data_IF_717666028578
#
_entry.id   IF_717666028578
#
_cell.length_a   1.000
_cell.length_b   1.000
_cell.length_c   1.000
_cell.angle_alpha   90.00
_cell.angle_beta   90.00
_cell.angle_gamma   90.00
#
_symmetry.space_group_name_H-M   'P 1'
#
loop_
_entity.id
_entity.type
_entity.pdbx_description
1 polymer ?
#
# COMPACT_ATOMS: atom_id res chain seq x y z
N UNK A 1 9.61 4.83 14.85
CA UNK A 1 9.83 3.37 14.01
C UNK A 1 8.99 3.35 13.02
N UNK A 2 9.97 3.13 12.12
CA UNK A 2 9.20 3.11 10.30
C UNK A 2 8.44 1.65 10.04
N UNK A 3 7.55 0.94 9.46
CA UNK A 3 6.90 0.00 9.50
C UNK A 3 7.43 -0.13 7.70
N UNK A 4 8.06 -0.73 7.39
CA UNK A 4 8.02 -1.51 6.28
C UNK A 4 7.65 -3.04 5.53
N UNK A 5 6.94 -2.73 4.48
CA UNK A 5 6.09 -3.56 3.90
C UNK A 5 6.46 -3.89 2.74
N UNK A 6 6.47 -5.28 1.85
CA UNK A 6 6.63 -5.26 0.12
C UNK A 6 5.22 -5.76 -0.05
N UNK A 7 4.88 -5.15 -1.35
CA UNK A 7 3.67 -5.85 -1.72
C UNK A 7 3.47 -6.11 -3.48
N UNK A 8 3.41 -7.41 -3.93
CA UNK A 8 2.99 -8.07 -5.07
C UNK A 8 2.38 -7.54 -6.07
N UNK A 9 1.98 -7.09 -6.57
CA UNK A 9 0.92 -6.94 -7.86
C UNK A 9 0.58 -8.30 -8.80
N UNK A 10 -0.18 -8.62 -8.37
CA UNK A 10 -1.32 -9.59 -9.38
C UNK A 10 -1.71 -9.17 -10.38
N UNK A 11 -1.34 -9.91 -11.39
CA UNK A 11 -1.44 -9.77 -13.42
C UNK A 11 -0.19 -9.23 -13.87
N UNK A 12 -0.64 -9.61 -15.12
CA UNK A 12 0.36 -9.64 -16.22
C UNK A 12 1.06 -7.97 -16.55
N UNK A 13 0.10 -7.20 -16.79
CA UNK A 13 0.39 -6.34 -16.66
C UNK A 13 0.65 -5.12 -15.83
N UNK A 14 1.86 -4.49 -15.12
CA UNK A 14 2.18 -4.53 -13.85
C UNK A 14 1.49 -2.73 -13.90
N UNK A 15 1.93 -2.12 -15.11
CA UNK A 15 1.14 -0.57 -15.22
C UNK A 15 -0.56 -0.68 -14.58
N UNK A 16 -0.95 -1.35 -15.92
CA UNK A 16 -2.28 -1.50 -16.00
C UNK A 16 -2.76 -2.26 -14.28
N UNK A 17 -2.38 -2.91 -13.95
CA UNK A 17 -2.68 -3.14 -12.29
C UNK A 17 -2.56 -2.20 -11.73
N UNK A 18 -1.40 -1.58 -11.63
CA UNK A 18 -1.34 -0.62 -10.66
C UNK A 18 -2.40 0.45 -10.68
N UNK A 19 -2.49 1.03 -11.98
CA UNK A 19 -3.29 2.12 -12.16
C UNK A 19 -4.92 1.90 -11.56
N UNK A 20 -5.13 0.28 -12.00
CA UNK A 20 -6.85 -0.15 -10.80
C UNK A 20 -6.59 -0.24 -10.19
N UNK A 21 -5.14 -0.20 -9.38
CA UNK A 21 -5.11 -0.96 -7.64
C UNK A 21 -5.12 1.01 -7.27
N UNK A 22 -4.60 1.73 -7.61
CA UNK A 22 -4.53 3.49 -7.04
C UNK A 22 -5.89 3.53 -6.88
N UNK A 23 -6.99 3.48 -8.16
CA UNK A 23 -7.89 3.82 -7.95
C UNK A 23 -9.05 3.11 -7.19
N UNK A 24 -9.00 1.96 -6.86
CA UNK A 24 -9.91 1.02 -6.32
C UNK A 24 -8.99 0.84 -4.73
N UNK A 25 -8.11 1.64 -4.13
CA UNK A 25 -7.37 1.48 -3.42
C UNK A 25 -8.20 2.99 -2.77
N UNK A 26 -8.02 3.65 -3.38
CA UNK A 26 -8.95 5.30 -2.52
C UNK A 26 -9.79 4.92 -2.48
N UNK A 27 -11.29 4.34 -2.82
CA UNK A 27 -12.54 3.77 -2.49
C UNK A 27 -12.33 3.24 -1.02
N UNK A 28 -11.35 2.63 -0.94
CA UNK A 28 -11.35 2.03 0.57
C UNK A 28 -10.24 2.72 1.68
N UNK A 29 -9.76 4.00 1.31
CA UNK A 29 -8.92 4.73 1.51
C UNK A 29 -7.77 4.72 1.75
N UNK A 30 -6.99 4.13 0.88
CA UNK A 30 -5.77 3.78 0.79
C UNK A 30 -5.46 5.19 -0.59
N UNK A 31 -4.53 5.79 -0.03
CA UNK A 31 -4.29 7.01 -1.16
C UNK A 31 -2.84 6.81 -1.62
N UNK A 32 -2.46 6.85 -3.14
CA UNK A 32 -1.04 6.81 -3.27
C UNK A 32 -1.31 7.97 -3.86
N UNK A 33 -0.36 9.26 -3.54
CA UNK A 33 0.04 10.63 -4.49
C UNK A 33 1.18 10.35 -4.73
N UNK A 34 1.44 11.06 -6.17
CA UNK A 34 2.90 10.57 -6.82
C UNK A 34 2.67 10.05 -8.09
N UNK A 35 4.31 9.71 -8.13
CA UNK A 35 3.96 9.06 -9.49
C UNK A 35 4.44 7.40 -9.36
N UNK A 36 3.75 7.10 -10.43
CA UNK A 36 3.61 5.62 -10.75
C UNK A 36 4.59 4.77 -9.97
N UNK A 37 6.13 5.18 -9.85
CA UNK A 37 6.88 4.20 -9.09
C UNK A 37 7.35 4.56 -7.81
N UNK A 38 6.84 5.67 -7.77
CA UNK A 38 7.35 6.39 -6.25
C UNK A 38 5.94 7.49 -5.62
N UNK A 39 5.88 7.36 -4.75
CA UNK A 39 5.20 8.43 -4.19
C UNK A 39 4.83 8.78 -2.60
N UNK A 40 3.73 9.21 -2.16
CA UNK A 40 3.35 9.19 -0.93
C UNK A 40 2.32 8.27 -0.54
N UNK A 41 2.22 7.13 0.33
CA UNK A 41 1.03 6.26 0.85
C UNK A 41 0.58 7.34 2.09
N UNK A 42 -0.83 7.50 1.66
CA UNK A 42 -1.79 7.46 3.26
C UNK A 42 -2.69 6.55 3.36
N UNK A 43 -3.07 6.25 4.39
CA UNK A 43 -4.19 5.23 4.67
C UNK A 43 -5.27 6.49 5.38
N UNK A 44 -6.20 6.36 5.31
CA UNK A 44 -7.82 7.16 6.04
C UNK A 44 -8.48 5.88 5.74
N UNK A 45 -8.34 4.89 7.00
CA UNK A 45 -9.39 3.96 7.01
C UNK A 45 -10.24 3.79 8.28
N UNK A 46 -9.96 2.20 9.02
CA UNK A 46 -9.68 2.41 10.45
C UNK A 46 -8.60 3.01 11.05
N UNK A 47 -7.66 3.17 10.65
CA UNK A 47 -6.50 3.66 11.32
C UNK A 47 -6.14 4.90 10.24
N UNK A 48 -5.44 6.06 10.65
CA UNK A 48 -4.73 7.04 10.03
C UNK A 48 -2.99 6.68 9.93
N UNK A 49 -2.77 6.32 8.43
CA UNK A 49 -1.41 5.77 8.56
C UNK A 49 -0.61 6.57 7.58
N UNK A 50 0.34 7.06 7.49
CA UNK A 50 1.35 8.10 6.53
C UNK A 50 2.27 7.54 6.39
N UNK A 51 3.08 7.59 4.83
CA UNK A 51 4.23 7.09 4.70
C UNK A 51 4.81 7.09 3.12
N UNK A 52 5.50 6.52 2.50
CA UNK A 52 6.13 6.64 0.92
C UNK A 52 6.13 5.00 0.65
N UNK A 53 5.62 5.09 -0.96
CA UNK A 53 5.97 3.69 -1.50
C UNK A 53 6.78 3.99 -2.67
N UNK A 54 7.42 2.88 -3.13
CA UNK A 54 8.06 2.95 -4.76
C UNK A 54 8.01 1.29 -4.79
N UNK A 55 7.44 1.73 -6.29
CA UNK A 55 7.33 0.59 -7.07
C UNK A 55 8.42 0.12 -7.72
N UNK A 56 8.24 -0.71 -8.08
CA UNK A 56 9.64 -2.03 -8.61
C UNK A 56 9.06 -3.06 -9.71
N UNK A 57 8.86 -2.48 -10.74
CA UNK A 57 7.95 -3.29 -11.65
C UNK A 57 6.76 -4.11 -11.26
N UNK A 58 6.97 -5.20 -10.80
CA UNK A 58 5.69 -5.24 -9.69
C UNK A 58 5.68 -5.62 -8.64
N UNK A 59 6.42 -5.35 -7.70
CA UNK A 59 6.55 -5.18 -6.27
C UNK A 59 6.54 -3.64 -6.09
N UNK A 60 5.71 -3.29 -4.98
CA UNK A 60 5.18 -1.96 -4.39
C UNK A 60 5.56 -2.06 -2.97
N UNK A 61 7.25 -1.72 -2.66
CA UNK A 61 7.27 -1.58 -1.33
C UNK A 61 6.78 -0.23 -0.13
N UNK A 62 6.33 -0.33 0.46
CA UNK A 62 5.51 0.65 1.54
C UNK A 62 6.31 0.78 2.41
N UNK A 63 6.76 2.38 2.72
CA UNK A 63 7.60 2.55 4.20
C UNK A 63 6.15 3.61 4.91
N UNK A 64 5.77 2.83 5.97
CA UNK A 64 4.83 3.54 6.54
C UNK A 64 5.87 4.58 7.93
N UNK A 65 5.96 5.61 7.58
CA UNK A 65 6.49 6.32 8.58
C UNK A 65 5.47 7.19 10.04
N UNK A 66 4.73 7.27 9.74
CA UNK A 66 3.53 7.52 10.55
C UNK A 66 2.11 7.43 10.77
N UNK A 67 1.82 6.91 12.06
CA UNK A 67 0.76 5.64 12.31
C UNK A 67 0.67 5.68 13.75
N UNK A 68 -0.24 5.26 14.54
CA UNK A 68 -0.49 5.84 15.70
C UNK A 68 -0.05 4.37 16.53
N UNK A 69 0.79 5.20 17.55
CA UNK A 69 1.54 4.10 18.89
C UNK A 69 0.98 2.80 19.08
N UNK A 70 -0.53 2.74 19.11
CA UNK A 70 -1.17 1.49 19.17
C UNK A 70 -1.56 1.04 18.30
N UNK A 71 -1.23 1.06 16.71
CA UNK A 71 -1.27 0.17 15.45
C UNK A 71 -0.79 -0.62 15.49
N UNK A 72 -0.24 -1.83 15.53
CA UNK A 72 0.72 -2.38 14.79
C UNK A 72 0.81 -2.38 13.17
N UNK A 73 2.34 -2.34 12.89
CA UNK A 73 2.13 -2.66 11.62
C UNK A 73 1.70 -4.00 10.75
N UNK A 74 0.99 -4.78 11.17
CA UNK A 74 0.63 -6.31 10.53
C UNK A 74 -1.15 -5.92 10.29
N UNK A 75 -1.43 -4.60 11.00
CA UNK A 75 -2.94 -4.43 10.66
C UNK A 75 -3.20 -3.47 9.55
N UNK A 76 -2.09 -2.89 9.84
CA UNK A 76 -2.44 -1.84 8.24
C UNK A 76 -2.05 -3.05 7.11
N UNK A 77 -1.08 -3.85 7.19
CA UNK A 77 -0.64 -4.91 5.98
C UNK A 77 -1.73 -6.09 6.08
N UNK A 78 -2.49 -5.96 7.09
CA UNK A 78 -3.67 -6.99 6.98
C UNK A 78 -4.77 -6.29 6.15
N UNK A 79 -5.15 -5.19 6.52
CA UNK A 79 -6.48 -4.33 5.84
C UNK A 79 -6.20 -4.02 4.83
N UNK A 80 -4.48 -4.28 4.31
CA UNK A 80 -4.49 -4.07 2.66
C UNK A 80 -4.64 -5.34 1.70
N UNK A 81 -3.79 -6.42 2.53
CA UNK A 81 -4.61 -7.60 2.01
C UNK A 81 -5.71 -8.01 2.01
N UNK A 82 -6.75 -7.61 3.11
CA UNK A 82 -8.12 -7.61 3.18
C UNK A 82 -8.61 -7.46 2.00
N UNK A 83 -8.10 -5.68 1.50
CA UNK A 83 -9.10 -4.81 1.05
C UNK A 83 -8.70 -5.14 -1.10
N UNK A 84 -7.16 -4.98 -1.00
CA UNK A 84 -6.56 -5.54 -2.22
C UNK A 84 -6.27 -6.86 -2.40
N UNK A 85 -6.63 -8.05 -2.16
CA UNK A 85 -6.09 -9.34 -1.93
C UNK A 85 -6.04 -9.76 -3.88
N UNK A 86 -7.32 -8.83 -4.42
CA UNK A 86 -7.11 -9.23 -5.23
C UNK A 86 -6.28 -9.03 -6.28
N UNK A 87 -5.14 -7.92 -6.11
CA UNK A 87 -4.77 -6.95 -6.58
C UNK A 87 -3.23 -7.18 -6.09
N UNK A 88 -3.08 -6.96 -5.23
CA UNK A 88 -1.86 -7.33 -4.83
C UNK A 88 -2.00 -8.13 -3.43
N UNK A 89 -0.67 -8.81 -2.93
CA UNK A 89 -0.21 -9.64 -1.78
C UNK A 89 0.85 -8.97 -0.73
N UNK A 90 0.80 -8.00 -0.09
CA UNK A 90 1.57 -7.63 1.01
C UNK A 90 2.07 -7.94 2.05
N UNK A 91 3.13 -8.65 2.46
CA UNK A 91 4.36 -8.60 3.73
C UNK A 91 5.07 -7.90 4.40
N UNK A 92 5.32 -8.07 5.66
CA UNK A 92 6.11 -7.19 6.12
C UNK A 92 7.83 -7.70 6.34
N UNK A 93 8.49 -6.63 5.89
CA UNK A 93 10.13 -6.80 5.66
C UNK A 93 10.91 -6.09 6.82
#
# INVERSE_FOLDING_TARGET
MACKMECILKGDNPEKSTKKLLKMAKDYGFIFEGDIDKGIFTYKGKVNAEGEYKRTEKKIEITVTKYPFFIPCSMIISELNKMLSDFLSCEKI
#
